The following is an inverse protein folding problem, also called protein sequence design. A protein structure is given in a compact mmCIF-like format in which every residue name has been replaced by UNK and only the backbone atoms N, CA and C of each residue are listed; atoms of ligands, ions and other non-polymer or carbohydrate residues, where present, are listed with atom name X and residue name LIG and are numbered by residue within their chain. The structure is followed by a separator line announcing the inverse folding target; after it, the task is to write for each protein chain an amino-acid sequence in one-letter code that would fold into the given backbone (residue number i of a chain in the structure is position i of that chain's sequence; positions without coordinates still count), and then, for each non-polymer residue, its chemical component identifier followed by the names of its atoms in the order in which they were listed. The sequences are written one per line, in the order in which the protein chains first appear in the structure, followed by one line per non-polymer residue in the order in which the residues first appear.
data_IF_051779240828
#
_entry.id   IF_051779240828
#
_cell.length_a   1.000
_cell.length_b   1.000
_cell.length_c   1.000
_cell.angle_alpha   90.00
_cell.angle_beta   90.00
_cell.angle_gamma   90.00
#
_symmetry.space_group_name_H-M   'P 1'
#
loop_
_entity.id
_entity.type
_entity.pdbx_description
1 polymer ?
#
# COMPACT_ATOMS: atom_id res chain seq x y z
N UNK A 1 56.00 -0.46 -39.97
CA UNK A 1 56.71 -0.47 -40.95
C UNK A 1 56.35 -0.60 -42.30
N UNK A 2 55.99 0.53 -43.44
CA UNK A 2 55.45 0.43 -44.25
C UNK A 2 56.45 -0.20 -45.66
N UNK A 3 55.57 -0.99 -46.61
CA UNK A 3 55.41 -1.09 -48.00
C UNK A 3 54.35 -1.42 -48.80
N UNK A 4 53.89 -0.65 -49.21
CA UNK A 4 53.63 -0.15 -50.47
C UNK A 4 52.97 -0.99 -51.46
N UNK A 5 52.22 -1.18 -52.20
CA UNK A 5 51.61 -0.76 -53.90
C UNK A 5 52.24 -1.15 -55.10
N UNK A 6 51.56 -1.33 -55.68
CA UNK A 6 50.25 -1.14 -56.66
C UNK A 6 49.57 -1.59 -57.51
N UNK A 7 49.12 -1.22 -58.67
CA UNK A 7 48.47 -1.45 -59.81
C UNK A 7 47.42 -2.40 -59.92
N UNK A 8 46.16 -2.34 -61.03
CA UNK A 8 45.48 -1.43 -62.17
C UNK A 8 44.89 -1.55 -63.02
N UNK A 9 43.66 -0.89 -63.70
CA UNK A 9 42.97 -1.12 -64.80
C UNK A 9 41.80 -2.39 -64.85
N UNK A 10 40.67 -1.91 -64.89
CA UNK A 10 39.98 -0.96 -65.95
C UNK A 10 38.76 -1.10 -65.92
N UNK A 11 37.86 -0.21 -66.37
CA UNK A 11 36.48 0.49 -66.56
C UNK A 11 36.08 -0.64 -67.51
N UNK A 12 34.50 -1.46 -66.82
CA UNK A 12 33.28 -1.38 -68.06
C UNK A 12 32.38 -0.84 -67.15
N UNK A 13 31.20 -0.36 -67.84
CA UNK A 13 30.08 0.60 -67.87
C UNK A 13 28.79 -0.43 -68.16
N UNK A 14 28.11 -0.94 -67.56
CA UNK A 14 26.85 -1.78 -67.85
C UNK A 14 25.90 -1.71 -67.02
N UNK A 15 24.82 -1.10 -66.99
CA UNK A 15 23.47 -1.74 -66.22
C UNK A 15 22.86 -2.55 -67.57
N UNK A 16 22.15 -3.27 -66.72
CA UNK A 16 20.89 -3.69 -66.97
C UNK A 16 20.41 -4.12 -65.90
N UNK A 17 18.91 -3.72 -66.02
CA UNK A 17 17.09 -4.37 -66.01
C UNK A 17 16.99 -5.35 -64.48
N UNK A 18 16.11 -4.73 -63.84
CA UNK A 18 15.35 -5.51 -62.64
C UNK A 18 14.69 -6.60 -63.39
N UNK A 19 14.73 -8.21 -62.98
CA UNK A 19 14.13 -8.68 -62.50
C UNK A 19 12.87 -9.07 -61.42
N UNK A 20 11.98 -8.94 -60.93
CA UNK A 20 11.12 -8.87 -59.91
C UNK A 20 11.05 -10.25 -60.07
N UNK A 21 11.96 -11.44 -58.75
CA UNK A 21 11.69 -12.30 -58.26
C UNK A 21 10.12 -12.74 -57.45
N UNK A 22 9.36 -13.92 -57.91
CA UNK A 22 8.12 -13.80 -57.05
C UNK A 22 8.50 -14.98 -56.15
N UNK A 23 8.46 -15.20 -54.57
CA UNK A 23 8.55 -16.08 -53.67
C UNK A 23 7.36 -16.97 -53.99
N UNK A 24 8.11 -18.23 -53.79
CA UNK A 24 6.99 -19.48 -54.38
C UNK A 24 6.09 -19.73 -52.90
N UNK A 25 5.06 -19.96 -52.98
CA UNK A 25 3.95 -20.62 -52.17
C UNK A 25 4.36 -21.34 -51.16
N UNK A 26 4.48 -20.76 -50.04
CA UNK A 26 4.22 -21.87 -48.85
C UNK A 26 2.97 -22.36 -48.13
N UNK A 27 2.93 -23.69 -48.51
CA UNK A 27 1.89 -23.76 -48.34
C UNK A 27 1.47 -23.95 -46.57
N UNK A 28 0.67 -23.18 -46.11
CA UNK A 28 0.38 -23.51 -44.62
C UNK A 28 -0.10 -24.31 -44.36
N UNK A 29 0.72 -24.93 -42.71
CA UNK A 29 0.53 -26.37 -42.56
C UNK A 29 -0.89 -25.37 -41.40
N UNK A 30 -2.43 -25.79 -41.26
CA UNK A 30 -3.31 -25.80 -40.35
C UNK A 30 -2.35 -25.92 -39.14
N UNK A 31 -2.52 -24.91 -38.09
CA UNK A 31 -1.72 -25.24 -36.63
C UNK A 31 -3.49 -25.35 -35.82
N UNK A 32 -3.09 -26.58 -35.03
CA UNK A 32 -4.45 -27.07 -34.54
C UNK A 32 -4.61 -25.69 -33.14
N UNK A 33 -5.37 -25.07 -33.70
CA UNK A 33 -5.95 -23.94 -32.35
C UNK A 33 -5.92 -24.98 -30.72
N UNK A 34 -4.72 -24.63 -30.26
CA UNK A 34 -4.78 -24.95 -28.46
C UNK A 34 -6.21 -24.51 -28.28
N UNK A 35 -7.54 -25.03 -27.77
CA UNK A 35 -7.76 -24.34 -27.04
C UNK A 35 -7.42 -23.40 -25.49
N UNK A 36 -7.61 -22.23 -26.08
CA UNK A 36 -7.05 -21.38 -24.57
C UNK A 36 -8.37 -22.08 -23.31
N UNK A 37 -7.98 -22.44 -22.34
CA UNK A 37 -8.39 -22.43 -20.96
C UNK A 37 -9.19 -21.25 -20.88
N UNK A 38 -11.20 -21.72 -20.66
CA UNK A 38 -11.73 -20.54 -20.18
C UNK A 38 -10.51 -20.22 -18.80
N UNK A 39 -10.99 -18.51 -19.03
CA UNK A 39 -10.50 -18.21 -17.95
C UNK A 39 -11.04 -18.98 -16.05
N UNK A 40 -10.34 -18.99 -15.85
CA UNK A 40 -10.51 -19.86 -14.21
C UNK A 40 -10.85 -18.95 -12.83
N UNK A 41 -12.45 -18.65 -12.82
CA UNK A 41 -12.86 -17.81 -12.60
C UNK A 41 -12.19 -17.53 -10.68
N UNK A 42 -11.83 -16.36 -10.67
CA UNK A 42 -10.68 -15.89 -9.91
C UNK A 42 -11.46 -16.95 -8.12
N UNK A 43 -10.41 -17.28 -7.55
CA UNK A 43 -10.75 -18.12 -6.54
C UNK A 43 -11.05 -16.67 -5.08
N UNK A 44 -12.56 -16.97 -4.53
CA UNK A 44 -12.72 -16.07 -3.55
C UNK A 44 -11.61 -15.95 -2.75
N UNK A 45 -12.00 -14.92 -2.06
CA UNK A 45 -10.29 -14.34 -1.12
C UNK A 45 -11.54 -15.10 0.40
N UNK A 46 -12.15 -15.09 0.46
CA UNK A 46 -12.76 -16.30 1.55
C UNK A 46 -13.36 -17.34 0.84
N UNK A 47 -13.18 -18.85 1.88
CA UNK A 47 -14.30 -19.97 1.29
C UNK A 47 -15.94 -19.60 1.54
N UNK A 48 -16.62 -20.53 0.82
CA UNK A 48 -17.69 -20.35 1.25
C UNK A 48 -18.68 -21.48 1.27
N UNK A 49 -19.32 -22.89 1.96
CA UNK A 49 -20.36 -21.30 2.82
C UNK A 49 -20.07 -20.35 4.13
N UNK A 50 -20.59 -19.50 4.48
CA UNK A 50 -20.36 -18.85 5.74
C UNK A 50 -20.80 -19.78 6.68
N UNK A 51 -20.30 -19.79 7.82
CA UNK A 51 -21.03 -20.24 9.02
C UNK A 51 -21.99 -19.14 9.20
N UNK A 52 -22.94 -19.45 10.27
CA UNK A 52 -24.05 -18.71 10.70
C UNK A 52 -23.74 -17.67 11.89
N UNK A 53 -22.69 -18.09 12.91
CA UNK A 53 -22.28 -16.56 13.68
C UNK A 53 -20.93 -16.73 13.17
N UNK A 54 -20.29 -15.26 13.62
CA UNK A 54 -18.94 -14.61 13.69
C UNK A 54 -18.31 -15.05 14.46
N UNK A 55 -18.20 -15.81 15.91
CA UNK A 55 -17.78 -16.80 16.84
C UNK A 55 -17.27 -17.70 16.09
N UNK A 56 -17.85 -18.31 14.99
CA UNK A 56 -17.61 -19.75 14.61
C UNK A 56 -16.98 -19.67 13.41
N UNK A 57 -16.94 -18.38 12.08
CA UNK A 57 -16.80 -18.29 11.45
C UNK A 57 -14.79 -17.92 11.79
N UNK A 58 -14.85 -16.76 12.36
CA UNK A 58 -13.40 -16.96 13.54
C UNK A 58 -12.76 -17.69 14.03
N UNK A 59 -13.99 -18.71 14.21
CA UNK A 59 -12.89 -20.27 14.74
C UNK A 59 -12.44 -20.79 13.25
N UNK A 60 -13.29 -21.34 12.64
CA UNK A 60 -13.06 -21.42 11.47
C UNK A 60 -11.94 -20.99 10.53
N UNK A 61 -11.61 -20.19 10.58
CA UNK A 61 -10.39 -18.87 10.00
C UNK A 61 -9.09 -19.17 10.57
N UNK A 62 -8.94 -19.17 11.78
CA UNK A 62 -7.78 -19.22 12.72
C UNK A 62 -7.73 -20.76 13.03
N UNK A 63 -8.35 -21.63 12.80
CA UNK A 63 -8.12 -23.15 12.96
C UNK A 63 -7.56 -23.48 11.51
N UNK A 64 -7.43 -22.82 10.58
CA UNK A 64 -6.50 -22.98 9.47
C UNK A 64 -5.14 -22.68 9.67
N UNK A 65 -4.30 -23.43 10.25
CA UNK A 65 -2.96 -23.28 10.91
C UNK A 65 -1.79 -23.64 9.74
N UNK A 66 -2.60 -23.79 8.47
CA UNK A 66 -1.31 -24.10 7.26
C UNK A 66 -0.38 -22.98 6.94
N UNK A 67 0.86 -23.41 6.25
CA UNK A 67 1.71 -22.81 6.21
C UNK A 67 2.61 -22.55 4.77
N UNK A 68 1.29 -22.52 4.14
CA UNK A 68 1.61 -22.66 2.67
C UNK A 68 2.79 -21.66 1.67
N UNK A 69 3.82 -22.06 0.82
CA UNK A 69 4.37 -20.99 0.31
C UNK A 69 3.28 -20.04 -0.01
N UNK A 70 4.01 -18.35 0.28
CA UNK A 70 2.84 -17.54 -0.53
C UNK A 70 3.72 -16.38 -1.55
N UNK A 71 3.33 -15.91 -2.54
CA UNK A 71 3.52 -14.82 -3.45
C UNK A 71 2.83 -13.65 -3.76
N UNK A 72 3.71 -13.31 -4.77
CA UNK A 72 2.44 -11.88 -5.68
C UNK A 72 1.77 -12.49 -6.36
N UNK A 73 0.46 -12.17 -6.32
CA UNK A 73 -0.98 -13.17 -7.31
C UNK A 73 -1.50 -13.81 -6.40
N UNK A 74 -1.11 -14.14 -5.15
CA UNK A 74 -1.88 -15.23 -4.56
C UNK A 74 -2.94 -14.29 -3.45
N UNK A 75 -3.72 -14.76 -3.11
CA UNK A 75 -5.15 -14.07 -2.39
C UNK A 75 -5.73 -15.59 -1.35
N UNK A 76 -6.30 -14.93 0.00
CA UNK A 76 -7.33 -15.90 0.69
C UNK A 76 -6.81 -16.07 2.24
N UNK A 77 -7.36 -16.75 2.80
CA UNK A 77 -6.95 -16.57 4.36
C UNK A 77 -5.85 -16.79 5.04
N UNK A 78 -5.28 -17.09 4.39
CA UNK A 78 -3.33 -17.31 4.60
C UNK A 78 -2.85 -16.18 3.96
N UNK A 79 -2.86 -15.51 3.18
CA UNK A 79 -2.82 -14.20 2.54
C UNK A 79 -3.27 -12.94 3.87
N UNK A 80 -4.03 -13.27 4.05
CA UNK A 80 -4.37 -12.23 5.11
C UNK A 80 -4.16 -12.47 6.24
N UNK A 81 -3.92 -13.72 6.72
CA UNK A 81 -2.90 -13.55 7.89
C UNK A 81 -1.85 -13.45 8.26
N UNK A 82 -1.18 -13.37 7.11
CA UNK A 82 0.44 -13.12 6.90
C UNK A 82 0.47 -11.33 7.04
N UNK A 83 -0.66 -10.80 6.31
CA UNK A 83 -0.33 -9.05 6.38
C UNK A 83 -0.83 -8.95 7.72
N UNK A 84 -1.63 -9.63 8.37
CA UNK A 84 -2.14 -9.06 9.74
C UNK A 84 -0.83 -9.19 10.32
N UNK A 85 -0.27 -10.74 10.44
CA UNK A 85 1.35 -10.41 11.28
C UNK A 85 2.13 -9.90 10.91
N UNK A 86 2.50 -9.31 9.43
CA UNK A 86 3.27 -8.32 9.37
C UNK A 86 3.01 -6.34 9.88
N UNK A 87 1.87 -6.27 9.91
CA UNK A 87 1.15 -5.02 10.61
C UNK A 87 1.41 -5.09 12.33
N UNK A 88 1.04 -6.46 12.75
CA UNK A 88 1.71 -6.60 14.39
C UNK A 88 3.27 -6.54 14.09
N UNK A 89 3.89 -7.00 13.24
CA UNK A 89 5.47 -6.67 13.43
C UNK A 89 6.12 -5.33 12.79
N UNK A 90 4.97 -4.40 12.66
CA UNK A 90 5.37 -3.10 12.44
C UNK A 90 5.89 -3.39 10.75
N UNK A 91 5.46 -4.37 10.34
CA UNK A 91 6.17 -4.11 8.70
C UNK A 91 4.87 -3.68 7.91
N UNK A 92 4.08 -2.75 7.84
CA UNK A 92 2.34 -2.88 7.50
C UNK A 92 2.73 -3.20 5.84
N UNK A 93 1.98 -3.50 5.33
CA UNK A 93 1.68 -3.89 3.82
C UNK A 93 0.70 -2.52 3.48
N UNK A 94 0.09 -1.69 4.13
CA UNK A 94 -0.77 -0.56 4.08
C UNK A 94 -2.11 -1.45 4.66
N UNK A 95 -3.06 -0.94 3.39
CA UNK A 95 -4.58 -1.66 3.68
C UNK A 95 -4.69 -3.40 3.44
N UNK A 96 -5.49 -3.67 4.37
CA UNK A 96 -5.50 -5.12 4.15
C UNK A 96 -6.67 -5.80 3.16
N UNK A 97 -6.15 -6.19 2.38
CA UNK A 97 -6.74 -6.51 1.04
C UNK A 97 -7.23 -8.04 0.93
N UNK A 98 -6.35 -8.84 1.49
CA UNK A 98 -6.21 -10.20 1.21
C UNK A 98 -6.16 -10.48 0.17
N UNK A 99 -4.91 -9.92 -0.90
CA UNK A 99 -4.61 -10.04 -2.01
C UNK A 99 -2.63 -9.40 -1.67
N UNK A 100 -2.16 -10.54 -2.46
CA UNK A 100 -0.91 -10.47 -2.43
C UNK A 100 -0.19 -9.67 -3.63
N UNK A 101 0.02 -8.52 -2.97
CA UNK A 101 0.23 -7.52 -4.08
C UNK A 101 1.85 -6.41 -3.60
N UNK A 102 2.19 -5.74 -4.65
CA UNK A 102 3.26 -5.21 -4.45
C UNK A 102 3.98 -4.96 -3.02
N UNK A 103 3.18 -3.91 -2.18
CA UNK A 103 3.29 -3.69 -0.98
C UNK A 103 3.42 -4.75 -0.02
N UNK A 104 2.73 -5.52 -0.42
CA UNK A 104 3.06 -6.61 0.62
C UNK A 104 4.32 -7.32 0.53
N UNK A 105 5.02 -7.67 -0.95
CA UNK A 105 6.40 -7.84 -1.27
C UNK A 105 7.56 -6.94 -0.39
N UNK A 106 7.03 -6.02 -0.65
CA UNK A 106 8.62 -5.06 0.01
C UNK A 106 8.70 -5.06 1.56
N UNK A 107 7.55 -4.87 2.40
CA UNK A 107 7.28 -5.18 3.80
C UNK A 107 7.70 -6.45 4.21
N UNK A 108 7.37 -7.65 3.08
CA UNK A 108 8.31 -8.96 3.05
C UNK A 108 9.30 -8.63 3.49
N UNK A 109 10.31 -8.22 2.32
CA UNK A 109 11.44 -8.43 1.76
C UNK A 109 12.14 -7.46 3.07
N UNK A 110 11.80 -6.11 3.45
CA UNK A 110 12.16 -5.64 5.33
C UNK A 110 11.97 -6.20 6.23
N UNK A 111 10.97 -7.25 5.99
CA UNK A 111 10.34 -7.85 7.72
C UNK A 111 12.03 -8.91 7.68
N UNK A 112 11.82 -9.56 6.24
CA UNK A 112 13.17 -10.72 6.34
C UNK A 112 14.43 -9.90 6.16
N UNK A 113 14.78 -8.91 6.16
CA UNK A 113 16.25 -8.59 6.28
C UNK A 113 16.23 -8.29 7.55
N UNK A 114 15.16 -7.60 8.02
CA UNK A 114 15.17 -7.49 10.21
C UNK A 114 15.52 -8.14 11.09
N UNK A 115 15.28 -10.01 10.36
CA UNK A 115 15.13 -10.88 11.03
C UNK A 115 16.69 -11.72 10.36
N UNK A 116 17.15 -11.26 9.87
CA UNK A 116 18.51 -12.00 8.96
C UNK A 116 18.16 -12.70 8.23
N UNK A 117 17.19 -13.06 7.22
CA UNK A 117 16.68 -14.18 6.79
C UNK A 117 16.68 -13.25 5.05
N UNK A 118 16.97 -14.25 4.07
CA UNK A 118 17.07 -13.71 2.72
C UNK A 118 15.48 -12.99 2.26
N UNK A 119 15.59 -11.48 1.63
CA UNK A 119 14.94 -10.85 1.57
C UNK A 119 13.88 -11.38 -0.07
N UNK A 120 13.56 -12.76 0.04
CA UNK A 120 12.91 -13.02 -0.65
C UNK A 120 11.10 -12.18 -1.21
N UNK A 121 10.83 -12.02 -0.84
CA UNK A 121 9.67 -11.47 -0.63
C UNK A 121 8.52 -12.45 -1.23
N UNK A 122 8.96 -13.22 -0.60
CA UNK A 122 7.46 -14.52 -0.47
C UNK A 122 7.87 -15.36 0.76
N UNK A 123 6.73 -15.80 1.48
CA UNK A 123 6.21 -16.15 1.91
C UNK A 123 6.92 -17.87 2.56
N UNK A 124 7.79 -17.89 2.74
CA UNK A 124 8.32 -19.67 2.89
C UNK A 124 8.22 -20.06 4.66
N UNK A 125 8.81 -20.89 4.78
CA UNK A 125 8.54 -21.78 5.74
C UNK A 125 9.18 -20.89 7.40
N UNK A 126 10.84 -20.09 7.02
CA UNK A 126 11.32 -19.93 8.02
C UNK A 126 10.83 -18.23 7.87
N UNK A 127 9.89 -17.48 7.12
CA UNK A 127 9.11 -16.50 7.44
C UNK A 127 7.85 -16.85 7.86
N UNK A 128 7.39 -17.52 7.92
CA UNK A 128 6.33 -18.12 8.74
C UNK A 128 6.46 -18.36 10.22
N UNK A 129 6.96 -18.71 10.43
CA UNK A 129 8.03 -19.21 11.90
C UNK A 129 8.06 -17.59 12.21
N UNK A 130 9.04 -17.11 11.77
CA UNK A 130 9.42 -15.64 12.16
C UNK A 130 8.32 -14.24 12.16
N UNK A 131 7.26 -14.94 11.95
CA UNK A 131 6.01 -14.11 11.74
C UNK A 131 5.18 -14.35 12.70
N UNK A 132 5.88 -15.56 13.31
CA UNK A 132 4.35 -15.85 14.66
C UNK A 132 3.30 -16.92 13.87
N UNK A 133 3.60 -17.22 13.01
CA UNK A 133 2.43 -18.16 11.90
C UNK A 133 1.07 -19.44 13.29
N UNK A 134 1.17 -18.92 14.21
CA UNK A 134 0.41 -19.63 15.71
C UNK A 134 -0.51 -18.82 15.93
N UNK A 135 -0.69 -17.24 15.84
CA UNK A 135 -0.93 -16.09 15.81
C UNK A 135 -2.41 -15.90 15.90
N UNK A 136 -3.42 -15.74 16.53
CA UNK A 136 -4.78 -15.59 15.78
C UNK A 136 -4.80 -14.34 14.94
N UNK A 137 -5.62 -14.01 13.98
CA UNK A 137 -5.55 -13.17 12.77
C UNK A 137 -6.99 -12.43 12.21
N UNK A 138 -7.65 -13.41 12.86
CA UNK A 138 -8.99 -13.02 13.13
C UNK A 138 -9.70 -12.89 13.83
N UNK A 139 -10.55 -11.74 14.37
CA UNK A 139 -11.51 -11.00 15.74
C UNK A 139 -12.69 -11.37 15.31
N UNK A 140 -13.65 -11.63 16.58
CA UNK A 140 -14.84 -11.32 16.01
C UNK A 140 -14.98 -9.89 17.22
N UNK A 141 -15.96 -8.90 16.04
CA UNK A 141 -16.40 -7.46 16.87
C UNK A 141 -18.03 -7.30 16.88
N UNK A 142 -18.18 -7.11 18.03
CA UNK A 142 -19.34 -6.80 18.60
C UNK A 142 -19.74 -5.19 17.38
N UNK A 143 -20.27 -5.36 16.71
CA UNK A 143 -21.01 -3.60 16.15
C UNK A 143 -21.66 -3.04 17.73
N UNK A 144 -21.15 -1.83 17.34
CA UNK A 144 -22.15 -0.82 18.71
C UNK A 144 -23.15 -0.41 18.31
N UNK A 145 -23.63 0.49 19.30
CA UNK A 145 -24.79 1.83 18.56
C UNK A 145 -23.92 2.55 18.00
N UNK A 146 -22.46 3.02 19.02
CA UNK A 146 -21.82 4.43 18.27
C UNK A 146 -21.26 4.11 16.89
N UNK A 147 -20.87 2.72 16.59
CA UNK A 147 -20.63 2.16 15.00
C UNK A 147 -21.95 2.61 14.15
N UNK A 148 -23.40 2.04 14.62
CA UNK A 148 -24.20 2.70 13.81
C UNK A 148 -24.60 3.77 13.77
N UNK A 149 -24.12 5.06 14.56
CA UNK A 149 -24.90 6.08 14.87
C UNK A 149 -24.14 7.15 14.13
N UNK A 150 -22.52 6.67 14.35
CA UNK A 150 -21.80 7.42 13.51
C UNK A 150 -20.89 8.30 14.31
N UNK A 151 -20.33 9.51 14.05
CA UNK A 151 -20.69 10.64 13.23
C UNK A 151 -20.03 9.96 11.69
N UNK A 152 -21.40 10.21 10.75
CA UNK A 152 -21.21 9.91 9.39
C UNK A 152 -21.68 11.30 8.85
N UNK A 153 -20.54 11.84 7.61
CA UNK A 153 -20.15 12.56 6.90
C UNK A 153 -20.61 12.61 5.11
N UNK A 154 -21.46 13.09 4.83
CA UNK A 154 -21.09 13.06 2.97
C UNK A 154 -20.44 13.89 2.63
N UNK A 155 -19.18 13.74 2.14
CA UNK A 155 -18.27 14.57 1.83
C UNK A 155 -18.69 14.96 0.38
N UNK A 156 -18.91 16.30 -0.14
CA UNK A 156 -19.03 16.40 -2.02
C UNK A 156 -17.58 16.29 -2.50
N UNK A 157 -17.49 15.42 -3.43
CA UNK A 157 -16.86 15.05 -4.39
C UNK A 157 -15.75 15.80 -5.70
N UNK A 158 -14.35 16.48 -5.36
CA UNK A 158 -13.98 16.97 -6.13
C UNK A 158 -14.33 17.99 -5.96
N UNK A 159 -15.13 19.01 -4.75
CA UNK A 159 -15.07 20.16 -4.40
C UNK A 159 -14.80 20.87 -3.05
N UNK A 160 -13.52 20.98 -2.99
CA UNK A 160 -12.60 21.42 -1.87
C UNK A 160 -13.28 22.82 -1.21
N UNK A 161 -14.89 23.84 -2.37
CA UNK A 161 -15.17 24.91 -1.26
C UNK A 161 -16.33 24.68 -0.31
N UNK A 162 -16.48 23.90 -1.15
CA UNK A 162 -18.03 23.19 -0.49
C UNK A 162 -17.73 21.97 0.96
N UNK A 163 -16.50 21.25 0.52
CA UNK A 163 -15.72 20.53 1.44
C UNK A 163 -15.43 21.48 2.63
N UNK A 164 -14.66 22.93 2.40
CA UNK A 164 -14.27 23.63 3.66
C UNK A 164 -15.33 24.30 4.63
N UNK A 165 -16.54 23.92 4.00
CA UNK A 165 -18.05 24.47 4.76
C UNK A 165 -18.52 23.50 5.84
N UNK A 166 -18.01 22.11 5.97
CA UNK A 166 -18.43 21.22 6.74
C UNK A 166 -17.72 21.08 8.22
N UNK A 167 -18.30 20.46 9.17
CA UNK A 167 -17.59 20.82 10.34
C UNK A 167 -16.15 19.75 10.24
N UNK A 168 -16.20 18.32 9.75
CA UNK A 168 -15.31 17.53 9.55
C UNK A 168 -15.16 16.76 8.18
N UNK A 169 -14.37 16.47 7.94
CA UNK A 169 -13.81 15.62 7.25
C UNK A 169 -13.57 13.85 7.53
N UNK A 170 -15.19 13.51 8.38
CA UNK A 170 -15.55 12.37 9.05
C UNK A 170 -15.33 11.63 7.74
N UNK A 171 -15.90 10.07 8.47
CA UNK A 171 -16.03 8.78 7.99
C UNK A 171 -17.31 8.80 7.02
N UNK A 172 -17.29 8.72 5.95
CA UNK A 172 -18.80 8.65 5.28
C UNK A 172 -19.97 7.57 5.31
N UNK A 173 -19.55 6.12 5.78
CA UNK A 173 -19.95 5.09 6.59
C UNK A 173 -19.74 4.70 7.61
N UNK A 174 -19.86 3.62 8.16
CA UNK A 174 -19.92 2.81 9.09
C UNK A 174 -18.90 1.58 8.33
N UNK A 175 -18.95 0.88 7.73
CA UNK A 175 -17.97 0.16 7.01
C UNK A 175 -16.44 0.82 7.03
N UNK A 176 -16.61 1.68 6.41
CA UNK A 176 -15.32 2.73 6.16
C UNK A 176 -14.58 2.85 7.63
N UNK A 177 -15.15 3.50 8.54
CA UNK A 177 -14.57 3.07 9.77
C UNK A 177 -14.44 2.17 11.05
N UNK A 178 -15.44 1.31 10.21
CA UNK A 178 -14.75 -0.19 11.11
C UNK A 178 -13.91 -0.33 9.97
N UNK A 179 -13.48 -0.49 8.79
CA UNK A 179 -12.18 -0.94 8.35
C UNK A 179 -10.82 -0.27 8.53
N UNK A 180 -10.99 1.07 8.92
CA UNK A 180 -9.81 2.05 9.23
C UNK A 180 -9.61 1.99 10.36
N UNK A 181 -10.41 0.89 11.21
CA UNK A 181 -9.71 1.11 13.09
C UNK A 181 -9.36 -0.88 12.41
N UNK A 182 -9.59 -1.31 11.83
CA UNK A 182 -8.88 -3.28 11.83
C UNK A 182 -8.09 -3.10 10.87
N UNK A 183 -7.63 -1.48 9.70
CA UNK A 183 -6.35 -1.47 8.99
C UNK A 183 -6.99 -2.83 7.77
N UNK A 184 -7.92 -2.62 7.18
CA UNK A 184 -8.77 -3.29 6.63
C UNK A 184 -9.37 -2.67 5.19
N UNK A 185 -9.10 -3.82 4.04
CA UNK A 185 -10.47 -2.43 2.91
C UNK A 185 -12.02 -3.08 3.46
N UNK A 186 -12.81 -2.11 3.32
CA UNK A 186 -14.18 -2.42 3.03
C UNK A 186 -14.80 -3.36 2.32
N UNK A 187 -13.94 -3.68 1.26
CA UNK A 187 -14.40 -4.92 0.48
C UNK A 187 -14.52 -6.52 1.21
N UNK A 188 -12.90 -6.43 1.47
CA UNK A 188 -12.57 -7.33 2.69
C UNK A 188 -13.75 -7.59 3.82
N UNK A 189 -13.92 -6.62 4.59
CA UNK A 189 -15.14 -6.85 5.58
C UNK A 189 -16.07 -7.02 5.24
N UNK A 190 -16.62 -6.50 3.85
CA UNK A 190 -17.72 -7.43 3.21
C UNK A 190 -17.83 -8.62 3.09
N UNK A 191 -16.48 -9.10 2.28
CA UNK A 191 -16.01 -10.59 2.01
C UNK A 191 -16.16 -11.65 2.72
N UNK A 192 -15.59 -11.05 4.41
CA UNK A 192 -15.08 -12.23 6.07
C UNK A 192 -16.94 -11.93 6.53
N UNK A 193 -17.73 -11.18 6.10
CA UNK A 193 -19.23 -11.49 6.70
C UNK A 193 -20.06 -11.58 5.89
N UNK A 194 -19.97 -12.00 4.25
CA UNK A 194 -21.07 -12.78 3.57
C UNK A 194 -22.46 -12.23 3.55
N UNK A 195 -21.91 -10.53 3.76
CA UNK A 195 -23.45 -10.11 3.60
C UNK A 195 -24.24 -9.90 4.72
N UNK A 196 -23.53 -10.42 5.90
CA UNK A 196 -24.32 -10.41 7.18
C UNK A 196 -24.86 -8.77 7.48
N UNK A 197 -25.51 -8.69 7.87
CA UNK A 197 -25.80 -7.32 8.44
C UNK A 197 -24.93 -6.56 9.51
N UNK A 198 -24.84 -5.49 9.37
CA UNK A 198 -23.93 -4.85 10.57
C UNK A 198 -24.63 -4.18 11.07
N UNK A 199 -25.66 -4.09 12.41
CA UNK A 199 -26.23 -3.65 13.40
C UNK A 199 -25.85 -3.45 14.46
N UNK A 200 -26.08 -3.08 15.79
CA UNK A 200 -25.77 -2.72 17.12
C UNK A 200 -26.17 -4.22 18.07
N UNK A 201 -24.78 -4.56 18.18
CA UNK A 201 -25.54 -6.05 19.24
C UNK A 201 -25.05 -7.30 18.54
N UNK A 202 -24.67 -7.23 16.90
CA UNK A 202 -24.43 -7.97 16.01
C UNK A 202 -23.13 -7.99 16.16
N UNK A 203 -22.37 -9.53 16.00
CA UNK A 203 -20.81 -10.01 15.85
C UNK A 203 -20.82 -9.91 14.56
N UNK A 204 -19.36 -9.38 14.24
CA UNK A 204 -19.04 -9.68 12.64
C UNK A 204 -17.31 -9.90 12.52
N UNK A 205 -16.86 -10.55 11.51
CA UNK A 205 -15.56 -11.06 11.82
C UNK A 205 -14.86 -10.05 10.76
N UNK A 206 -13.65 -9.52 11.78
CA UNK A 206 -12.52 -8.69 10.99
C UNK A 206 -11.07 -9.12 11.21
N UNK A 207 -10.26 -8.08 10.64
CA UNK A 207 -9.09 -8.84 11.06
C UNK A 207 -8.31 -8.29 12.18
N UNK A 208 -7.79 -9.23 12.96
CA UNK A 208 -7.29 -9.05 14.21
C UNK A 208 -5.99 -8.26 14.25
N UNK A 209 -6.00 -6.97 13.76
CA UNK A 209 -4.32 -6.27 13.98
C UNK A 209 -4.22 -6.45 15.25
N UNK A 210 -4.58 -6.54 16.65
CA UNK A 210 -4.54 -6.24 18.22
C UNK A 210 -4.42 -4.89 18.35
N UNK A 211 -3.79 -5.04 19.54
CA UNK A 211 -3.09 -3.78 19.76
C UNK A 211 -2.15 -3.93 19.27
N UNK A 212 -1.49 -2.95 18.14
CA UNK A 212 -0.34 -3.02 17.65
C UNK A 212 0.83 -3.34 19.01
N UNK A 213 1.56 -4.14 18.61
CA UNK A 213 2.77 -4.42 19.75
C UNK A 213 3.44 -3.00 19.88
N UNK A 214 3.25 -2.47 21.29
CA UNK A 214 4.13 -1.43 21.32
C UNK A 214 5.65 -1.64 20.84
N UNK A 215 6.04 -0.75 19.75
CA UNK A 215 7.03 -0.95 19.28
C UNK A 215 8.15 -0.61 20.35
N UNK A 216 9.17 -1.60 20.60
CA UNK A 216 9.94 -1.94 22.05
C UNK A 216 10.34 -0.34 22.55
N UNK A 217 11.36 0.34 21.74
CA UNK A 217 12.16 1.48 21.93
C UNK A 217 11.25 2.92 20.86
N UNK A 218 11.85 4.06 20.82
CA UNK A 218 12.02 4.64 20.02
C UNK A 218 12.56 4.64 18.99
N UNK A 219 12.18 5.13 17.91
CA UNK A 219 13.34 5.40 16.53
C UNK A 219 14.43 6.18 16.66
N UNK A 220 15.69 5.92 15.98
CA UNK A 220 16.43 6.35 16.35
C UNK A 220 16.96 7.52 15.20
N UNK A 221 16.10 7.11 13.68
CA UNK A 221 16.36 7.81 12.56
C UNK A 221 15.49 6.94 11.52
N UNK A 222 14.58 7.97 10.73
CA UNK A 222 13.80 7.05 9.65
C UNK A 222 14.78 7.41 8.27
N UNK A 223 14.57 6.63 7.19
CA UNK A 223 14.79 6.53 6.08
C UNK A 223 13.44 6.42 5.36
N UNK A 224 13.59 7.17 4.43
CA UNK A 224 12.64 7.14 2.69
C UNK A 224 13.31 6.93 1.92
N UNK A 225 12.87 5.50 1.40
CA UNK A 225 13.86 4.80 0.21
C UNK A 225 12.81 5.26 -1.29
N UNK A 226 12.98 6.16 -1.95
CA UNK A 226 11.75 6.89 -3.05
C UNK A 226 11.81 5.78 -3.91
N UNK A 227 12.71 4.69 -4.36
CA UNK A 227 12.81 3.57 -5.70
C UNK A 227 11.41 2.50 -4.61
N UNK A 228 11.93 2.05 -3.41
CA UNK A 228 10.99 1.15 -3.14
C UNK A 228 9.54 1.75 -2.61
N UNK A 229 9.49 2.97 -2.49
CA UNK A 229 8.01 3.50 -2.33
C UNK A 229 8.24 3.07 -0.73
N UNK A 230 9.15 3.13 0.21
CA UNK A 230 9.15 2.30 1.65
C UNK A 230 9.62 3.72 3.13
N UNK A 231 9.08 3.88 3.69
CA UNK A 231 9.63 4.44 5.03
C UNK A 231 10.27 3.02 5.79
N UNK A 232 11.52 3.36 6.50
CA UNK A 232 12.14 2.50 7.51
C UNK A 232 12.30 3.35 8.63
N UNK A 233 12.13 2.79 9.72
CA UNK A 233 12.20 2.61 11.50
C UNK A 233 13.50 2.09 11.64
N UNK A 234 14.36 3.09 11.75
CA UNK A 234 15.64 2.76 12.20
C UNK A 234 15.98 2.35 13.64
N UNK A 235 16.38 1.76 14.65
CA UNK A 235 17.30 1.46 15.71
C UNK A 235 18.40 1.80 15.97
N UNK A 236 18.96 2.27 17.02
CA UNK A 236 20.19 2.84 17.72
C UNK A 236 20.96 2.08 16.96
N UNK A 237 21.17 0.59 16.80
CA UNK A 237 21.81 -0.22 16.07
C UNK A 237 22.05 0.18 14.30
N UNK A 238 21.03 0.97 13.95
CA UNK A 238 20.73 1.05 12.87
C UNK A 238 20.27 -0.03 11.68
N UNK A 239 19.59 -0.75 12.77
CA UNK A 239 18.41 -2.03 12.47
C UNK A 239 17.05 -1.44 11.84
N UNK A 240 16.37 -2.11 10.54
CA UNK A 240 15.15 -1.70 10.34
C UNK A 240 14.25 -2.27 11.73
N UNK A 241 13.54 -1.65 12.59
CA UNK A 241 12.23 -1.86 13.61
C UNK A 241 11.45 -2.01 12.86
N UNK A 242 10.65 -1.53 11.61
CA UNK A 242 9.51 -1.15 11.02
C UNK A 242 9.93 -0.54 9.68
N UNK A 243 8.67 -1.39 8.74
CA UNK A 243 8.63 -0.25 7.50
C UNK A 243 7.13 -0.64 7.04
N UNK A 244 6.67 0.70 6.51
CA UNK A 244 5.63 1.34 5.91
C UNK A 244 5.90 1.31 4.74
N UNK A 245 4.60 1.05 3.54
CA UNK A 245 4.67 1.64 2.43
C UNK A 245 4.11 3.23 2.27
N UNK A 246 5.17 3.74 1.43
CA UNK A 246 4.89 5.51 1.55
C UNK A 246 3.98 5.63 -0.34
N UNK A 247 3.40 6.64 -0.36
CA UNK A 247 2.96 7.20 -1.54
C UNK A 247 3.69 8.51 -1.58
N UNK A 248 4.83 8.90 -2.12
CA UNK A 248 5.74 10.49 -2.63
C UNK A 248 5.29 11.02 -3.47
N UNK A 249 6.05 12.02 -4.02
CA UNK A 249 5.47 13.18 -4.54
C UNK A 249 6.42 12.93 -6.13
N UNK A 250 5.61 12.69 -7.15
CA UNK A 250 6.13 13.06 -8.72
C UNK A 250 7.46 13.93 -9.32
N UNK A 251 7.46 13.95 -10.40
CA UNK A 251 8.44 14.79 -10.72
C UNK A 251 7.71 16.19 -10.84
N UNK A 252 6.67 16.36 -10.51
CA UNK A 252 6.21 17.54 -10.53
C UNK A 252 6.24 18.41 -9.67
N UNK A 253 6.24 17.69 -8.07
CA UNK A 253 6.48 18.05 -6.82
C UNK A 253 7.40 16.97 -6.57
N UNK A 254 8.34 16.82 -6.46
CA UNK A 254 9.63 16.02 -6.05
C UNK A 254 10.25 16.37 -4.68
N UNK A 255 9.67 15.01 -3.94
CA UNK A 255 10.25 14.62 -2.30
C UNK A 255 11.96 15.28 -2.69
N UNK A 256 12.61 16.00 -1.97
CA UNK A 256 14.45 16.04 -2.31
C UNK A 256 15.22 15.01 -1.58
N UNK A 257 15.61 14.62 -1.59
CA UNK A 257 16.83 13.84 -1.14
C UNK A 257 17.65 14.42 -0.66
N UNK A 258 18.49 13.48 0.79
CA UNK A 258 19.06 14.02 1.79
C UNK A 258 18.60 13.91 2.60
N UNK A 259 19.24 14.64 3.86
CA UNK A 259 18.90 14.84 5.22
C UNK A 259 17.71 15.81 5.90
N UNK A 260 16.23 15.10 6.12
CA UNK A 260 15.28 16.36 6.58
C UNK A 260 15.43 16.28 8.05
N UNK A 261 14.79 16.67 8.92
CA UNK A 261 13.95 16.49 10.38
C UNK A 261 12.32 16.47 10.49
N UNK A 262 12.27 15.68 11.47
CA UNK A 262 10.48 15.94 12.41
C UNK A 262 10.50 17.50 12.61
N UNK A 263 9.81 18.71 12.29
CA UNK A 263 9.92 19.84 12.91
C UNK A 263 9.13 20.00 14.19
N UNK A 264 7.90 19.25 13.66
CA UNK A 264 6.51 19.45 14.66
C UNK A 264 5.87 17.93 14.29
N UNK A 265 4.40 17.35 15.59
CA UNK A 265 3.69 17.18 15.27
C UNK A 265 2.40 17.84 15.01
N UNK A 266 1.11 17.15 14.52
CA UNK A 266 0.02 18.26 14.34
C UNK A 266 -0.97 16.70 14.60
N UNK A 267 -2.05 16.59 15.47
CA UNK A 267 -3.03 15.76 15.20
C UNK A 267 -4.22 15.83 15.03
N UNK A 268 -4.64 15.47 14.09
CA UNK A 268 -6.20 15.84 13.05
C UNK A 268 -6.04 17.34 13.02
N UNK A 269 -4.78 17.31 11.79
CA UNK A 269 -4.30 18.90 11.40
C UNK A 269 -5.89 19.37 10.35
N UNK A 270 -6.38 20.64 10.36
CA UNK A 270 -6.51 21.14 9.23
C UNK A 270 -5.95 21.08 8.02
N UNK A 271 -6.65 20.91 6.80
CA UNK A 271 -5.93 21.16 5.61
C UNK A 271 -5.80 22.70 5.15
N UNK A 272 -4.50 23.33 4.82
CA UNK A 272 -4.35 23.87 3.85
C UNK A 272 -4.20 24.29 2.81
N UNK A 273 -5.62 24.35 2.07
CA UNK A 273 -5.49 23.80 0.52
C UNK A 273 -4.99 24.98 -0.15
N UNK A 274 -4.36 25.16 -0.76
CA UNK A 274 -3.49 25.82 -1.64
C UNK A 274 -2.99 25.40 -2.95
N UNK A 275 -3.58 25.59 -4.19
CA UNK A 275 -4.16 25.07 -5.64
C UNK A 275 -2.45 25.10 -6.21
N UNK A 276 -1.75 26.52 -5.57
CA UNK A 276 -0.50 26.28 -6.29
C UNK A 276 1.05 25.10 -6.03
N UNK A 277 0.20 24.02 -5.13
CA UNK A 277 1.13 23.42 -4.17
C UNK A 277 0.49 22.33 -4.41
N UNK A 278 -0.62 22.10 -5.25
CA UNK A 278 -1.32 21.22 -5.52
C UNK A 278 -1.42 20.25 -7.04
N UNK A 279 -0.89 19.07 -7.47
CA UNK A 279 -1.09 18.04 -8.73
C UNK A 279 -2.66 18.28 -8.83
N UNK A 280 -3.02 19.03 -9.74
CA UNK A 280 -4.57 18.80 -10.36
C UNK A 280 -5.45 19.20 -9.20
N UNK A 281 -5.29 20.85 -9.04
CA UNK A 281 -6.09 22.06 -7.94
C UNK A 281 -7.33 21.46 -8.90
N UNK A 282 -8.68 22.01 -7.78
CA UNK A 282 -10.39 21.35 -8.00
C UNK A 282 -10.70 22.61 -7.90
N UNK A 283 -9.91 23.92 -7.48
CA UNK A 283 -10.25 24.95 -7.03
C UNK A 283 -9.07 26.04 -7.03
N UNK A 284 -9.72 27.10 -7.32
CA UNK A 284 -8.47 28.33 -7.83
C UNK A 284 -8.06 28.97 -6.10
N UNK A 285 -8.91 28.79 -5.16
CA UNK A 285 -8.71 29.74 -4.04
C UNK A 285 -7.99 28.60 -3.24
N UNK A 286 -7.39 29.65 -2.48
CA UNK A 286 -7.03 29.42 -1.15
C UNK A 286 -7.99 28.67 -0.16
N UNK A 287 -8.05 28.05 0.40
CA UNK A 287 -8.72 27.38 1.44
C UNK A 287 -8.93 26.84 2.86
N UNK A 288 -9.44 26.68 3.88
CA UNK A 288 -9.22 26.32 5.02
C UNK A 288 -9.93 24.68 5.12
N UNK A 289 -9.74 23.75 5.10
CA UNK A 289 -10.61 22.21 4.81
C UNK A 289 -10.13 22.31 6.13
N UNK A 290 -11.62 21.51 7.08
CA UNK A 290 -11.48 20.80 8.31
C UNK A 290 -11.13 19.82 8.39
N UNK A 291 -10.49 19.29 9.68
CA UNK A 291 -9.74 17.79 9.90
C UNK A 291 -10.56 17.04 9.89
N UNK A 292 -10.12 15.34 9.92
CA UNK A 292 -10.84 14.18 10.00
C UNK A 292 -10.19 13.12 8.93
N UNK A 293 -10.56 11.69 9.07
CA UNK A 293 -10.28 10.56 8.89
C UNK A 293 -9.91 10.84 6.68
N UNK A 294 -10.99 11.33 6.05
CA UNK A 294 -10.94 11.75 5.04
C UNK A 294 -10.52 13.20 4.92
N UNK A 295 -9.77 13.76 5.35
CA UNK A 295 -9.02 14.87 5.09
C UNK A 295 -7.64 14.98 3.92
N UNK A 296 -7.50 15.61 3.04
CA UNK A 296 -6.02 15.02 2.54
C UNK A 296 -5.17 14.95 2.89
N UNK A 297 -4.79 15.41 3.95
CA UNK A 297 -3.50 15.03 5.46
C UNK A 297 -3.93 14.32 6.39
N UNK A 298 -5.15 13.19 6.02
CA UNK A 298 -5.31 12.45 6.86
C UNK A 298 -5.80 12.82 8.66
N UNK A 299 -5.37 11.90 9.71
CA UNK A 299 -5.91 12.34 11.03
C UNK A 299 -4.36 12.70 11.49
N UNK A 300 -2.99 13.06 10.48
CA UNK A 300 -1.76 13.21 11.93
C UNK A 300 -0.93 13.58 10.72
N UNK A 301 -0.27 14.59 11.19
CA UNK A 301 1.14 15.43 10.39
C UNK A 301 2.37 15.90 10.75
N UNK A 302 3.25 14.73 10.53
CA UNK A 302 4.96 15.18 11.51
C UNK A 302 5.20 15.84 9.80
N UNK A 303 5.47 17.24 10.41
CA UNK A 303 6.04 18.26 9.69
C UNK A 303 7.54 17.94 9.21
N UNK A 304 8.03 18.25 8.51
CA UNK A 304 9.59 18.15 7.91
C UNK A 304 10.24 19.56 8.07
N UNK A 305 11.47 19.40 8.13
CA UNK A 305 11.87 21.05 8.54
C UNK A 305 12.25 21.36 6.96
N UNK A 306 11.20 21.49 6.20
CA UNK A 306 11.08 22.43 4.72
C UNK A 306 10.05 22.30 4.56
N UNK A 307 9.81 23.54 3.81
CA UNK A 307 8.67 24.40 3.58
C UNK A 307 7.39 23.84 3.31
N UNK A 308 6.39 23.28 3.27
CA UNK A 308 4.60 22.85 3.09
C UNK A 308 5.49 21.19 2.93
N UNK A 309 6.68 20.71 3.35
CA UNK A 309 6.72 19.40 3.56
C UNK A 309 6.42 18.51 4.52
N UNK A 310 5.63 17.46 4.70
CA UNK A 310 4.98 16.56 5.92
C UNK A 310 5.07 15.03 5.30
N UNK A 311 5.03 13.96 6.64
CA UNK A 311 4.76 12.77 6.41
C UNK A 311 3.25 12.68 7.08
N UNK A 312 2.39 12.26 6.12
CA UNK A 312 1.02 12.52 7.13
C UNK A 312 -0.31 11.38 6.42
N UNK A 313 -0.87 11.27 6.91
CA UNK A 313 -2.42 10.29 6.60
C UNK A 313 -2.78 10.45 5.30
N UNK A 314 -3.55 9.80 5.38
CA UNK A 314 -4.49 9.67 3.61
C UNK A 314 -5.66 9.27 4.12
N UNK A 315 -6.53 9.60 3.44
CA UNK A 315 -7.88 9.16 3.15
C UNK A 315 -8.43 8.33 2.10
N UNK A 316 -7.16 8.07 1.28
CA UNK A 316 -7.40 7.25 0.26
C UNK A 316 -6.52 5.21 0.26
N UNK A 317 -6.82 5.12 1.58
CA UNK A 317 -6.05 3.41 1.53
C UNK A 317 -5.72 2.87 0.96
N UNK A 318 -6.40 2.72 0.11
CA UNK A 318 -5.86 1.50 -1.46
C UNK A 318 -5.28 2.43 -2.61
N UNK A 319 -4.44 3.80 -2.47
CA UNK A 319 -4.11 4.10 -3.52
C UNK A 319 -2.56 4.16 -2.94
N UNK A 320 -1.91 3.53 -1.55
CA UNK A 320 -0.68 3.56 -1.10
C UNK A 320 0.00 2.85 -2.30
N UNK A 321 1.49 3.68 -2.71
CA UNK A 321 2.35 3.59 -3.70
C UNK A 321 1.90 3.00 -5.08
N UNK A 322 0.53 3.57 -5.63
CA UNK A 322 -0.42 3.76 -6.85
C UNK A 322 -0.50 4.87 -7.27
N UNK A 323 -0.45 5.82 -6.56
CA UNK A 323 -0.31 7.22 -7.01
C UNK A 323 0.94 8.30 -6.65
N UNK A 324 0.44 9.40 -7.40
CA UNK A 324 1.48 10.43 -6.74
C UNK A 324 0.93 11.73 -6.43
N UNK A 325 2.33 12.24 -5.10
CA UNK A 325 1.60 13.31 -4.31
C UNK A 325 1.81 14.71 -4.95
N UNK A 326 1.55 15.87 -3.45
CA UNK A 326 2.48 16.90 -4.28
C UNK A 326 3.18 16.76 -3.50
N UNK A 327 3.95 16.61 -3.49
CA UNK A 327 5.55 15.97 -2.56
C UNK A 327 5.83 15.69 -1.32
N UNK A 328 4.84 15.60 -0.46
CA UNK A 328 4.60 14.85 0.83
C UNK A 328 4.50 13.53 0.48
N UNK A 329 4.72 13.04 2.02
CA UNK A 329 4.96 11.59 2.35
C UNK A 329 3.71 11.09 2.55
N UNK A 330 2.50 10.43 2.50
CA UNK A 330 1.49 9.94 2.46
C UNK A 330 1.79 8.60 3.18
N UNK A 331 1.67 8.09 4.46
CA UNK A 331 1.17 6.64 4.75
C UNK A 331 -0.52 6.65 4.85
N UNK A 332 -1.21 5.21 5.07
CA UNK A 332 -2.43 5.13 5.70
C UNK A 332 -2.54 5.99 7.26
N UNK A 333 -3.55 6.12 7.91
CA UNK A 333 -3.60 7.36 8.92
C UNK A 333 -3.05 6.16 10.08
N UNK A 334 -3.43 4.83 9.91
CA UNK A 334 -3.08 4.14 11.52
C UNK A 334 -1.65 4.15 11.31
N UNK A 335 -0.76 4.03 10.38
CA UNK A 335 0.72 3.49 9.90
C UNK A 335 1.10 5.14 10.65
N UNK A 336 0.91 6.46 10.32
CA UNK A 336 1.28 7.84 10.81
C UNK A 336 1.19 7.98 11.89
N UNK A 337 -0.24 7.45 12.33
CA UNK A 337 -0.15 7.65 14.04
C UNK A 337 1.01 6.62 14.59
N UNK A 338 1.17 5.40 14.35
CA UNK A 338 2.22 4.55 14.74
C UNK A 338 3.15 5.01 14.66
N UNK A 339 3.52 6.02 13.24
CA UNK A 339 5.20 6.42 13.58
C UNK A 339 5.09 7.65 13.96
N UNK A 340 4.09 8.76 14.58
CA UNK A 340 3.82 9.67 15.12
C UNK A 340 4.38 8.95 16.73
N UNK A 341 4.11 7.87 17.35
CA UNK A 341 4.93 7.40 18.81
C UNK A 341 6.41 7.35 18.89
N UNK A 342 6.59 6.46 17.68
CA UNK A 342 7.96 6.38 18.11
C UNK A 342 8.94 7.26 17.08
N UNK A 343 8.45 8.22 16.18
CA UNK A 343 9.60 9.53 16.16
C UNK A 343 9.07 10.47 16.29
N UNK A 344 10.06 10.88 17.37
CA UNK A 344 10.56 12.12 17.89
C UNK A 344 10.76 13.91 17.15
N UNK A 345 10.02 14.65 17.95
CA UNK A 345 10.51 15.94 16.78
C UNK A 345 12.01 15.70 17.19
N UNK A 346 12.68 16.18 16.22
CA UNK A 346 14.25 16.64 15.71
C UNK A 346 15.11 15.28 15.14
N UNK A 347 13.71 14.26 15.34
CA UNK A 347 14.30 12.75 14.36
C UNK A 347 15.04 13.25 13.08
N UNK A 348 15.97 12.87 12.80
CA UNK A 348 16.85 12.57 11.08
C UNK A 348 16.02 11.93 10.14
N UNK A 349 15.47 12.39 9.33
CA UNK A 349 14.52 11.49 8.12
C UNK A 349 15.35 11.53 7.25
N UNK A 350 16.37 10.64 6.66
CA UNK A 350 17.15 10.46 5.40
C UNK A 350 16.42 9.94 3.81
N UNK A 351 15.98 10.65 2.75
CA UNK A 351 15.67 10.34 1.91
C UNK A 351 16.61 9.88 0.46
N UNK A 352 16.05 9.07 0.09
CA UNK A 352 17.44 8.33 -0.90
C UNK A 352 16.17 7.85 -2.34
N UNK A 353 16.95 7.48 -3.32
CA UNK A 353 16.75 7.07 -4.54
C UNK A 353 17.44 5.22 -4.71
#
# INVERSE_FOLDING_TARGET
MHKQSPILRALALALPLSFLAVPPLVQAQAAKKSQAAAPKKAAAVVPTPFPPDAGQHVQQLNADTSTPELKQGDKGPAVIRAQVLLDRNWFSVGEIDGSFGSNMKKALAAFQSSRSLPASGIVDAATWQALGQQAPAFASYTVTDKDVNGPYVTIPKDDPEAQSQLPALGYQTMAEAISERFHMSPKLLAALNGGRTMQAGQAIVVTDVGRAAAMPAKAASLRIDKSEQMLYILGGDGKVMGAFPVTIGGQEFPLPEGTLQISAHAKNPDFSYNPALLRNPKSDKKLKLPPGPNSPVGVMWLALNKEHLGIHGTAEPSQMSRAESSGCVRLTNWDVVRLSTVADKGISVEVQS
#
